data_IF_789555489812
#
_entry.id   IF_789555489812
#
_cell.length_a   1.000
_cell.length_b   1.000
_cell.length_c   1.000
_cell.angle_alpha   90.00
_cell.angle_beta   90.00
_cell.angle_gamma   90.00
#
_symmetry.space_group_name_H-M   'P 1'
#
loop_
_entity.id
_entity.type
_entity.pdbx_description
1 polymer ?
#
# COMPACT_ATOMS: atom_id res chain seq x y z
N UNK A 1 -32.15 11.04 -17.97
CA UNK A 1 -30.81 11.97 -18.23
C UNK A 1 -30.30 11.31 -16.48
N UNK A 2 -28.80 11.01 -16.92
CA UNK A 2 -28.62 10.80 -15.45
C UNK A 2 -27.70 11.93 -14.93
N UNK A 3 -27.94 12.16 -13.60
CA UNK A 3 -27.34 13.44 -12.95
C UNK A 3 -26.07 13.42 -12.88
N UNK A 4 -25.17 14.37 -13.76
CA UNK A 4 -23.85 14.30 -13.59
C UNK A 4 -23.82 15.00 -12.36
N UNK A 5 -23.60 14.22 -11.23
CA UNK A 5 -23.20 14.31 -9.73
C UNK A 5 -21.80 15.18 -10.16
N UNK A 6 -21.55 16.67 -9.81
CA UNK A 6 -20.53 16.93 -9.86
C UNK A 6 -19.53 16.59 -8.71
N UNK A 7 -18.26 15.99 -9.08
CA UNK A 7 -17.19 15.72 -8.49
C UNK A 7 -15.91 15.99 -7.97
N UNK A 8 -15.63 16.08 -6.68
CA UNK A 8 -14.45 16.72 -6.06
C UNK A 8 -13.11 15.71 -5.76
N UNK A 9 -11.78 16.70 -6.38
CA UNK A 9 -10.49 15.26 -6.24
C UNK A 9 -9.73 15.92 -4.95
N UNK A 10 -9.88 14.80 -4.15
CA UNK A 10 -8.61 14.74 -2.52
C UNK A 10 -7.36 14.30 -2.67
N UNK A 11 -6.71 15.21 -2.93
CA UNK A 11 -5.13 14.79 -2.96
C UNK A 11 -4.71 14.63 -1.16
N UNK A 12 -4.15 13.14 -1.41
CA UNK A 12 -3.67 13.25 0.01
C UNK A 12 -1.67 12.70 -0.67
N UNK A 13 -0.86 13.45 0.54
CA UNK A 13 0.66 13.09 0.34
C UNK A 13 0.89 11.76 1.37
N UNK A 14 1.39 10.77 1.23
CA UNK A 14 1.65 9.71 2.04
C UNK A 14 3.67 10.05 2.19
N UNK A 15 3.95 10.88 3.45
CA UNK A 15 5.62 11.10 3.89
C UNK A 15 5.95 10.17 5.18
N UNK A 16 7.43 9.75 4.98
CA UNK A 16 7.88 8.97 5.97
C UNK A 16 8.20 10.05 7.19
N UNK A 17 7.76 9.33 8.25
CA UNK A 17 8.00 9.65 9.54
C UNK A 17 8.90 10.26 9.93
N UNK A 18 8.93 11.57 10.86
CA UNK A 18 10.59 12.08 10.73
C UNK A 18 11.50 11.16 11.75
N UNK A 19 12.74 11.35 11.49
CA UNK A 19 13.77 10.85 12.32
C UNK A 19 13.65 9.10 12.10
N UNK A 20 12.58 8.35 11.49
CA UNK A 20 12.76 7.10 10.57
C UNK A 20 14.44 7.09 9.93
N UNK A 21 14.71 5.71 9.99
CA UNK A 21 16.03 5.40 9.19
C UNK A 21 15.16 5.10 7.91
N UNK A 22 16.00 5.33 7.05
CA UNK A 22 15.81 4.68 5.40
C UNK A 22 15.63 3.11 4.94
N UNK A 23 15.13 2.62 6.31
CA UNK A 23 15.00 1.25 5.88
C UNK A 23 13.79 0.54 7.27
N UNK A 24 13.40 -0.78 6.26
CA UNK A 24 12.58 -1.31 7.31
C UNK A 24 12.87 -1.54 8.56
N UNK A 25 11.88 -1.59 9.21
CA UNK A 25 12.15 -1.79 10.97
C UNK A 25 10.95 -2.13 11.15
N UNK A 26 10.84 -3.00 12.14
CA UNK A 26 10.16 -3.53 13.36
C UNK A 26 9.02 -2.79 14.62
N UNK A 27 7.99 -2.18 13.44
CA UNK A 27 7.07 -1.37 14.43
C UNK A 27 6.81 -1.81 15.69
N UNK A 28 5.99 -1.38 16.56
CA UNK A 28 5.50 -2.57 17.74
C UNK A 28 3.93 -1.59 18.40
N UNK A 29 3.42 -1.54 17.69
CA UNK A 29 2.12 -0.76 18.15
C UNK A 29 1.99 -1.48 19.14
N UNK A 30 1.95 -0.27 20.04
CA UNK A 30 1.12 -1.26 21.61
C UNK A 30 -0.29 -1.68 21.55
N UNK A 31 -1.26 -1.64 20.48
CA UNK A 31 -2.79 -2.00 20.75
C UNK A 31 -2.99 -2.77 19.54
N UNK A 32 -2.08 -3.68 18.96
CA UNK A 32 -2.77 -4.31 17.61
C UNK A 32 -1.43 -5.49 17.36
N UNK A 33 -1.83 -6.14 16.80
CA UNK A 33 -0.66 -7.43 16.24
C UNK A 33 0.42 -7.19 15.15
N UNK A 34 0.46 -5.98 14.64
CA UNK A 34 1.46 -5.54 13.97
C UNK A 34 2.65 -5.39 14.75
N UNK A 35 3.43 -6.34 14.29
CA UNK A 35 5.14 -6.63 14.69
C UNK A 35 5.77 -7.23 13.41
N UNK A 36 5.77 -6.06 12.18
CA UNK A 36 6.32 -6.65 11.07
C UNK A 36 7.31 -5.43 10.35
N UNK A 37 7.89 -5.98 10.19
CA UNK A 37 8.95 -5.12 8.92
C UNK A 37 8.02 -3.60 7.96
N UNK A 38 8.18 -2.54 8.55
CA UNK A 38 7.37 -1.65 8.04
C UNK A 38 8.39 -0.71 7.94
N UNK A 39 7.67 0.30 6.53
CA UNK A 39 8.33 1.60 7.12
C UNK A 39 6.97 2.90 7.58
N UNK A 40 7.27 3.54 8.32
CA UNK A 40 6.18 4.62 8.68
C UNK A 40 5.53 5.41 8.18
N UNK A 41 4.69 6.12 7.56
CA UNK A 41 4.61 7.04 6.72
C UNK A 41 3.31 7.70 7.96
N UNK A 42 3.06 9.25 7.36
CA UNK A 42 1.65 9.98 7.89
C UNK A 42 0.89 10.92 6.56
N UNK A 43 -0.18 10.59 6.55
CA UNK A 43 -0.82 11.05 5.63
C UNK A 43 -1.04 12.69 5.89
N UNK A 44 -0.60 13.59 4.97
CA UNK A 44 -1.17 14.52 5.04
C UNK A 44 -1.97 15.05 3.83
N UNK A 45 -3.39 15.56 4.26
CA UNK A 45 -4.20 16.21 3.13
C UNK A 45 -3.78 17.64 2.43
N UNK A 46 -3.62 17.56 1.12
CA UNK A 46 -2.91 18.70 0.81
C UNK A 46 -3.95 19.73 0.02
N UNK A 47 -5.22 19.06 -0.76
CA UNK A 47 -6.02 20.11 -0.61
C UNK A 47 -7.44 19.32 -1.38
N UNK A 48 -8.21 20.35 -1.63
CA UNK A 48 -9.58 20.14 -3.05
C UNK A 48 -9.48 20.29 -4.32
N UNK A 49 -9.59 19.82 -5.15
CA UNK A 49 -9.47 20.16 -6.66
C UNK A 49 -10.86 19.97 -7.51
N UNK A 50 -11.29 20.93 -7.97
CA UNK A 50 -12.05 20.50 -9.53
C UNK A 50 -12.25 20.00 -9.87
N UNK A 51 -10.93 19.67 -10.28
CA UNK A 51 -10.54 18.64 -11.46
C UNK A 51 -9.55 17.67 -11.21
N UNK A 52 -9.24 16.60 -12.00
CA UNK A 52 -8.30 15.43 -11.59
C UNK A 52 -7.26 16.26 -12.61
N UNK A 53 -6.86 16.94 -13.05
CA UNK A 53 -5.82 17.35 -14.05
C UNK A 53 -5.19 18.60 -13.02
N UNK A 54 -6.27 18.94 -12.28
CA UNK A 54 -5.19 20.18 -11.17
C UNK A 54 -4.48 19.22 -10.08
N UNK A 55 -5.38 18.52 -9.36
CA UNK A 55 -4.70 17.13 -8.41
C UNK A 55 -3.17 16.59 -9.10
N UNK A 56 -3.11 16.37 -10.19
CA UNK A 56 -2.17 15.54 -10.87
C UNK A 56 -1.38 17.32 -11.41
N UNK A 57 -1.22 18.05 -11.26
CA UNK A 57 -0.25 19.72 -11.64
C UNK A 57 -0.16 19.32 -10.56
N UNK A 58 -0.36 19.52 -9.22
CA UNK A 58 0.26 19.88 -7.67
C UNK A 58 0.91 18.62 -7.07
N UNK A 59 1.04 17.54 -7.45
CA UNK A 59 1.50 16.04 -7.71
C UNK A 59 2.76 16.43 -8.54
N UNK A 60 2.82 17.00 -9.49
CA UNK A 60 4.20 17.21 -10.60
C UNK A 60 4.99 18.76 -9.70
N UNK A 61 4.55 19.26 -9.49
CA UNK A 61 5.10 20.18 -8.51
C UNK A 61 5.79 20.23 -7.22
N UNK A 62 4.99 19.14 -6.37
CA UNK A 62 6.06 18.37 -5.23
C UNK A 62 7.03 17.77 -5.49
N UNK A 63 6.69 16.98 -6.72
CA UNK A 63 7.60 16.07 -7.24
C UNK A 63 9.06 16.82 -7.66
N UNK A 64 8.95 17.79 -8.69
CA UNK A 64 9.98 18.80 -8.99
C UNK A 64 10.98 19.54 -7.86
N UNK A 65 10.31 19.57 -6.69
CA UNK A 65 10.84 19.74 -5.52
C UNK A 65 12.16 18.63 -4.75
N UNK A 66 11.57 17.72 -5.30
CA UNK A 66 12.96 16.65 -5.30
C UNK A 66 12.71 15.93 -3.65
N UNK A 67 11.78 15.87 -2.90
CA UNK A 67 11.67 15.57 -1.63
C UNK A 67 12.05 13.91 -1.25
N UNK A 68 12.84 13.42 -0.48
CA UNK A 68 13.09 12.42 -0.10
C UNK A 68 11.98 11.58 1.16
N UNK A 69 11.34 12.49 1.43
CA UNK A 69 10.44 12.25 2.48
C UNK A 69 9.26 11.54 2.12
N UNK A 70 9.03 12.09 0.59
CA UNK A 70 7.42 11.31 -0.15
C UNK A 70 7.20 9.75 -0.49
N UNK A 71 6.64 9.27 0.80
CA UNK A 71 6.91 7.61 -0.10
C UNK A 71 5.68 7.69 -1.25
N UNK A 72 4.24 8.49 -1.46
CA UNK A 72 3.63 8.62 -2.46
C UNK A 72 2.37 9.42 -2.13
N UNK A 73 1.40 9.03 -3.51
CA UNK A 73 0.38 9.74 -3.39
C UNK A 73 -0.83 9.53 -3.79
N UNK A 74 -2.06 9.88 -3.47
CA UNK A 74 -3.22 9.40 -3.50
C UNK A 74 -4.45 10.24 -4.28
N UNK A 75 -5.33 9.70 -4.77
CA UNK A 75 -5.97 10.89 -5.12
C UNK A 75 -7.53 10.42 -4.90
N UNK A 76 -8.17 10.97 -4.49
CA UNK A 76 -9.70 10.27 -3.96
C UNK A 76 -10.92 10.85 -5.11
N UNK A 77 -11.45 10.51 -5.51
CA UNK A 77 -12.68 10.97 -6.24
C UNK A 77 -13.85 10.84 -5.33
N UNK A 78 -14.32 11.95 -4.95
CA UNK A 78 -15.25 12.11 -4.01
C UNK A 78 -16.80 12.88 -4.78
N UNK A 79 -17.76 12.55 -4.87
CA UNK A 79 -19.19 13.27 -4.52
C UNK A 79 -19.12 14.92 -3.85
N UNK A 80 -19.18 15.52 -4.80
CA UNK A 80 -18.88 17.23 -4.07
C UNK A 80 -20.38 17.51 -3.13
N UNK A 81 -20.99 17.14 -3.46
CA UNK A 81 -21.70 16.93 -1.51
C UNK A 81 -21.73 16.48 -0.56
N UNK A 82 -20.68 15.68 -0.75
CA UNK A 82 -19.84 14.84 0.57
C UNK A 82 -18.73 15.93 0.99
N UNK A 83 -19.34 16.61 2.23
CA UNK A 83 -18.36 17.31 2.82
C UNK A 83 -17.45 16.48 4.27
N UNK A 84 -18.01 15.12 4.16
CA UNK A 84 -17.50 14.38 5.24
C UNK A 84 -16.64 13.09 5.10
N UNK A 85 -15.77 12.65 5.46
CA UNK A 85 -14.78 11.28 5.19
C UNK A 85 -15.57 10.08 5.16
N UNK A 86 -17.12 10.14 5.19
CA UNK A 86 -17.60 8.88 5.92
C UNK A 86 -17.98 8.08 4.47
N UNK A 87 -18.01 8.64 3.32
CA UNK A 87 -18.22 7.60 2.16
C UNK A 87 -17.12 7.36 1.49
N UNK A 88 -16.98 5.67 0.72
CA UNK A 88 -16.47 5.09 0.34
C UNK A 88 -15.95 5.95 -1.31
N UNK A 89 -14.87 6.52 -1.39
CA UNK A 89 -14.76 7.01 -2.74
C UNK A 89 -15.28 6.39 -4.09
N UNK A 90 -15.52 7.29 -4.71
CA UNK A 90 -15.95 7.02 -6.50
C UNK A 90 -14.68 6.13 -7.10
N UNK A 91 -13.77 6.95 -6.70
CA UNK A 91 -12.65 6.29 -7.57
C UNK A 91 -11.20 6.44 -6.63
N UNK A 92 -10.29 6.12 -6.56
CA UNK A 92 -8.89 5.99 -6.03
C UNK A 92 -7.78 5.76 -7.15
N UNK A 93 -7.19 7.17 -7.13
CA UNK A 93 -5.47 6.63 -7.73
C UNK A 93 -4.77 7.15 -7.28
N UNK A 94 -3.48 6.04 -7.32
CA UNK A 94 -2.56 5.91 -6.37
C UNK A 94 -1.04 6.23 -7.55
N UNK A 95 -0.48 6.77 -6.54
CA UNK A 95 1.21 7.43 -7.55
C UNK A 95 2.34 7.38 -6.54
N UNK A 96 3.36 6.52 -7.17
CA UNK A 96 4.42 6.88 -6.36
C UNK A 96 5.21 8.21 -6.26
N UNK A 97 6.32 8.24 -5.10
CA UNK A 97 6.88 9.13 -5.35
C UNK A 97 7.52 10.08 -6.25
N UNK A 98 7.58 9.32 -7.43
CA UNK A 98 8.29 10.17 -8.52
C UNK A 98 7.04 10.41 -9.37
N UNK A 99 5.78 10.20 -8.75
CA UNK A 99 4.79 11.13 -9.44
C UNK A 99 3.95 10.25 -11.14
N UNK A 100 4.48 9.08 -10.91
CA UNK A 100 3.93 8.12 -12.22
C UNK A 100 2.85 7.45 -11.20
N UNK A 101 1.74 7.33 -12.28
CA UNK A 101 0.59 6.53 -11.86
C UNK A 101 0.67 5.22 -11.67
N UNK A 102 0.69 4.60 -10.31
CA UNK A 102 0.80 3.19 -10.47
C UNK A 102 -0.37 2.65 -10.47
N UNK A 103 -1.16 3.04 -9.76
CA UNK A 103 -2.69 2.22 -10.26
C UNK A 103 -4.09 2.77 -9.67
N UNK A 104 -5.29 2.58 -10.84
CA UNK A 104 -5.88 3.11 -10.68
C UNK A 104 -7.48 2.19 -9.75
N UNK A 105 -8.03 2.51 -8.95
CA UNK A 105 -9.19 1.79 -8.48
C UNK A 105 -9.84 0.77 -8.68
N UNK A 106 -9.79 0.86 -10.40
CA UNK A 106 -10.53 -0.16 -11.21
C UNK A 106 -9.15 -1.30 -12.08
N UNK A 107 -8.18 -1.02 -11.72
CA UNK A 107 -6.86 -1.97 -12.23
C UNK A 107 -7.06 -3.53 -11.92
N UNK A 108 -7.98 -4.44 -12.25
CA UNK A 108 -7.82 -6.12 -12.16
C UNK A 108 -6.93 -6.85 -12.99
N UNK A 109 -5.64 -6.14 -12.82
CA UNK A 109 -4.58 -6.84 -13.59
C UNK A 109 -3.63 -7.11 -12.75
N UNK A 110 -2.60 -8.00 -12.81
CA UNK A 110 -1.71 -8.31 -12.06
C UNK A 110 -0.30 -7.40 -12.45
N UNK A 111 0.19 -7.00 -11.67
CA UNK A 111 1.23 -6.09 -11.87
C UNK A 111 2.57 -6.69 -10.85
N UNK A 112 2.79 -7.71 -10.40
CA UNK A 112 3.16 -8.44 -9.51
C UNK A 112 3.08 -9.87 -9.49
N UNK A 113 4.20 -10.50 -9.74
CA UNK A 113 4.42 -11.94 -9.85
C UNK A 113 4.81 -12.80 -8.23
N UNK A 114 3.92 -13.65 -8.13
CA UNK A 114 4.64 -15.33 -7.09
C UNK A 114 5.73 -14.60 -6.57
N UNK A 115 6.55 -14.51 -5.52
CA UNK A 115 7.81 -14.25 -5.09
C UNK A 115 8.18 -12.69 -5.34
N UNK A 116 7.72 -11.56 -5.89
CA UNK A 116 7.86 -10.61 -5.28
C UNK A 116 7.93 -10.30 -4.51
N UNK A 117 8.85 -8.99 -3.85
CA UNK A 117 8.47 -8.51 -2.66
C UNK A 117 7.63 -7.57 -2.91
N UNK A 118 6.80 -6.91 -1.52
CA UNK A 118 5.72 -5.59 -2.19
C UNK A 118 5.62 -4.95 -0.63
N UNK A 119 5.33 -4.07 -0.74
CA UNK A 119 4.06 -2.83 0.40
C UNK A 119 3.06 -2.95 -0.07
N UNK A 120 2.34 -3.34 1.64
CA UNK A 120 0.74 -3.08 1.67
C UNK A 120 0.39 -1.89 2.61
N UNK A 121 0.15 -0.80 1.65
CA UNK A 121 0.07 0.46 2.03
C UNK A 121 -1.29 0.24 2.97
N UNK A 122 -0.75 0.78 4.08
CA UNK A 122 -2.05 1.74 5.08
C UNK A 122 -1.99 3.12 5.30
N UNK A 123 -3.14 3.19 6.16
CA UNK A 123 -2.82 5.23 6.18
C UNK A 123 -1.75 5.53 7.31
N UNK A 124 -1.02 4.72 8.39
CA UNK A 124 0.04 5.17 8.75
C UNK A 124 1.31 4.07 8.61
N UNK A 125 1.17 3.45 7.91
CA UNK A 125 2.44 2.24 7.82
C UNK A 125 2.32 1.74 6.25
N UNK A 126 3.75 1.30 5.71
CA UNK A 126 3.59 0.30 4.40
C UNK A 126 4.11 -1.28 5.38
N UNK A 127 3.32 -1.80 5.52
CA UNK A 127 3.91 -3.54 5.98
C UNK A 127 4.56 -4.00 4.23
N UNK A 128 6.50 -4.43 4.81
CA UNK A 128 6.46 -5.45 4.25
C UNK A 128 6.06 -7.10 3.89
N UNK A 129 5.90 -7.06 2.65
CA UNK A 129 5.17 -8.50 2.51
C UNK A 129 6.39 -9.59 1.05
N UNK A 130 5.22 -10.28 0.55
CA UNK A 130 5.99 -11.03 -0.60
C UNK A 130 4.90 -12.09 -1.27
N UNK A 131 4.21 -11.57 -2.37
CA UNK A 131 3.31 -12.19 -3.16
C UNK A 131 3.38 -13.43 -3.09
N UNK A 132 1.93 -14.08 -2.72
CA UNK A 132 1.79 -15.82 -3.07
C UNK A 132 1.21 -15.76 -4.06
N UNK A 133 0.23 -15.16 -4.32
CA UNK A 133 -1.04 -15.63 -5.26
C UNK A 133 -1.90 -13.86 -5.96
N UNK A 134 -2.53 -13.72 -6.83
CA UNK A 134 -3.32 -12.95 -7.45
C UNK A 134 -4.82 -13.45 -7.91
N UNK A 135 -5.39 -12.95 -7.56
CA UNK A 135 -6.80 -13.64 -7.69
C UNK A 135 -7.33 -12.36 -8.46
N UNK A 136 -7.75 -13.16 -10.40
CA UNK A 136 -7.78 -12.59 -11.04
C UNK A 136 -9.83 -11.84 -11.34
N UNK A 137 -10.07 -12.61 -10.74
CA UNK A 137 -11.71 -12.08 -10.16
C UNK A 137 -12.22 -11.61 -9.20
N UNK A 138 -11.27 -10.99 -8.28
CA UNK A 138 -11.42 -10.37 -6.98
C UNK A 138 -10.60 -8.68 -7.07
N UNK A 139 -9.57 -8.81 -8.02
CA UNK A 139 -8.50 -7.67 -8.35
C UNK A 139 -7.42 -7.93 -7.06
N UNK A 140 -7.01 -9.10 -6.40
CA UNK A 140 -6.64 -8.73 -4.46
C UNK A 140 -5.47 -9.78 -4.42
N UNK A 141 -4.03 -9.48 -4.46
CA UNK A 141 -3.26 -10.33 -3.84
C UNK A 141 -3.21 -10.90 -2.71
N UNK A 142 -2.91 -12.07 -2.70
CA UNK A 142 -2.77 -12.72 -1.42
C UNK A 142 -1.26 -12.27 -1.32
N UNK A 143 -0.79 -11.91 0.32
CA UNK A 143 0.49 -11.71 0.57
C UNK A 143 0.99 -11.85 1.76
N UNK A 144 2.26 -12.85 1.84
CA UNK A 144 2.76 -13.06 3.04
C UNK A 144 3.48 -12.24 3.52
N UNK A 145 2.98 -11.30 4.87
CA UNK A 145 3.67 -10.90 5.98
C UNK A 145 4.57 -11.73 6.75
N UNK A 146 5.64 -10.60 7.75
CA UNK A 146 6.08 -11.36 8.79
C UNK A 146 6.26 -10.90 9.87
N UNK A 147 5.83 -11.25 11.18
CA UNK A 147 6.43 -10.55 12.62
C UNK A 147 7.41 -10.81 12.85
N UNK A 148 8.33 -10.27 13.48
CA UNK A 148 9.44 -10.48 14.17
C UNK A 148 9.53 -9.84 15.13
N UNK A 149 9.68 -11.06 16.66
CA UNK A 149 9.69 -10.71 17.99
C UNK A 149 11.22 -10.41 18.23
N UNK A 150 11.17 -9.72 19.53
CA UNK A 150 13.18 -9.68 19.94
C UNK A 150 13.91 -10.42 19.92
N UNK A 151 13.30 -11.62 19.86
CA UNK A 151 14.41 -12.52 19.62
C UNK A 151 14.81 -13.17 18.55
N UNK A 152 13.84 -12.37 17.66
CA UNK A 152 14.44 -13.04 15.91
C UNK A 152 13.08 -13.89 15.82
N UNK A 153 12.41 -14.27 16.39
CA UNK A 153 11.45 -15.60 15.91
C UNK A 153 10.71 -14.60 15.05
N UNK A 154 10.50 -15.57 13.89
CA UNK A 154 9.36 -15.27 12.78
C UNK A 154 7.79 -15.92 12.74
N UNK A 155 6.93 -14.67 12.81
CA UNK A 155 5.75 -15.87 12.61
C UNK A 155 5.12 -14.77 11.15
N UNK A 156 4.28 -16.03 10.80
CA UNK A 156 3.78 -15.44 9.61
C UNK A 156 2.35 -15.51 8.98
N UNK A 157 2.07 -14.88 8.33
CA UNK A 157 0.57 -13.93 8.11
C UNK A 157 0.13 -14.15 7.00
N UNK A 158 -1.35 -14.22 6.67
CA UNK A 158 -1.28 -13.96 5.15
C UNK A 158 -2.25 -12.65 5.07
N UNK A 159 -2.07 -11.95 3.99
CA UNK A 159 -3.01 -10.83 3.98
C UNK A 159 -3.50 -10.83 2.68
N UNK A 160 -4.91 -10.47 2.73
CA UNK A 160 -5.91 -10.22 1.43
C UNK A 160 -5.60 -9.30 1.51
N UNK A 161 -5.27 -8.31 0.19
CA UNK A 161 -5.16 -7.32 0.39
C UNK A 161 -5.82 -6.70 -1.36
N UNK A 162 -6.48 -5.39 -1.54
CA UNK A 162 -6.65 -4.97 -2.88
C UNK A 162 -5.49 -4.44 -3.60
N UNK A 163 -5.41 -4.55 -4.60
CA UNK A 163 -4.32 -4.57 -6.10
C UNK A 163 -4.23 -3.14 -5.71
N UNK A 164 -4.79 -2.06 -5.33
CA UNK A 164 -4.40 -0.45 -5.44
C UNK A 164 -4.06 -0.27 -3.76
N UNK A 165 -3.79 -1.36 -2.55
CA UNK A 165 -3.06 -1.15 -1.84
C UNK A 165 -1.35 -1.69 -1.99
N UNK A 166 -1.40 -2.41 -3.17
CA UNK A 166 0.16 -3.33 -3.46
C UNK A 166 0.74 -3.01 -3.58
N UNK A 167 2.17 -2.25 -3.11
CA UNK A 167 2.70 -1.25 -4.34
C UNK A 167 4.64 -1.79 -4.24
N UNK A 168 5.26 -1.32 -5.12
CA UNK A 168 6.83 -1.56 -5.79
C UNK A 168 7.22 -1.06 -3.88
N UNK A 169 8.58 -2.15 -3.63
CA UNK A 169 8.94 -2.11 -2.29
C UNK A 169 9.79 -0.11 -2.57
N UNK A 170 9.10 0.70 -1.28
CA UNK A 170 9.96 2.21 -1.72
C UNK A 170 11.63 2.16 -0.97
N UNK A 171 11.42 1.29 -0.20
CA UNK A 171 13.27 0.98 0.32
C UNK A 171 13.65 -0.16 -0.12
N UNK A 172 14.99 -0.54 -0.03
CA UNK A 172 16.10 -1.72 -0.12
C UNK A 172 15.43 -3.22 0.78
N UNK A 173 15.00 -3.86 0.17
CA UNK A 173 14.71 -5.11 1.44
C UNK A 173 16.30 -5.43 1.73
N UNK A 174 15.92 -5.67 3.41
CA UNK A 174 17.33 -6.29 4.26
C UNK A 174 17.17 -7.93 4.11
N UNK A 175 17.98 -8.10 3.67
CA UNK A 175 18.36 -9.70 3.65
C UNK A 175 17.87 -10.26 4.82
N UNK A 176 17.90 -10.01 6.09
CA UNK A 176 17.33 -10.65 6.66
C UNK A 176 15.69 -10.73 6.52
N UNK A 177 15.15 -9.77 6.15
CA UNK A 177 13.32 -9.89 5.66
C UNK A 177 13.23 -10.66 4.57
N UNK A 178 13.81 -10.61 3.89
CA UNK A 178 14.25 -11.03 2.42
C UNK A 178 13.77 -12.64 2.56
N UNK A 179 14.77 -13.28 3.60
CA UNK A 179 14.77 -14.47 4.06
C UNK A 179 13.69 -15.01 4.68
N UNK A 180 13.24 -14.04 5.73
CA UNK A 180 12.03 -14.64 6.37
C UNK A 180 11.05 -14.71 5.87
N UNK A 181 10.72 -13.82 4.76
CA UNK A 181 9.76 -14.15 3.96
C UNK A 181 9.58 -15.03 3.01
N UNK A 182 10.39 -15.39 2.58
CA UNK A 182 10.87 -16.41 1.78
C UNK A 182 10.51 -17.58 2.46
N UNK A 183 10.56 -18.05 3.40
CA UNK A 183 10.70 -19.35 4.37
C UNK A 183 8.91 -19.14 4.25
N UNK A 184 8.42 -17.69 4.62
CA UNK A 184 7.07 -18.00 4.98
C UNK A 184 5.92 -18.64 3.66
N UNK A 185 6.72 -17.68 2.59
CA UNK A 185 5.90 -18.11 1.91
C UNK A 185 6.06 -20.13 1.11
N UNK A 186 7.09 -20.16 1.65
CA UNK A 186 7.27 -21.59 1.25
C UNK A 186 6.13 -22.35 2.34
N UNK A 187 6.32 -21.80 3.89
CA UNK A 187 5.13 -22.48 4.60
C UNK A 187 3.72 -22.56 3.99
N UNK A 188 3.49 -20.54 4.27
CA UNK A 188 1.62 -20.84 3.43
C UNK A 188 1.63 -21.60 1.78
N UNK A 189 2.23 -22.32 1.14
CA UNK A 189 2.02 -22.87 0.52
C UNK A 189 2.16 -24.56 0.50
N UNK A 190 2.67 -24.97 1.19
CA UNK A 190 2.42 -26.42 1.81
C UNK A 190 1.14 -26.20 3.01
N UNK A 191 0.71 -25.69 3.78
CA UNK A 191 -0.54 -25.41 4.51
C UNK A 191 -1.65 -25.39 3.20
N UNK A 192 -1.55 -24.58 2.47
CA UNK A 192 -2.69 -24.45 0.95
C UNK A 192 -2.34 -25.77 0.21
N UNK A 193 -1.30 -26.75 0.25
CA UNK A 193 -1.74 -28.30 -0.42
C UNK A 193 -2.34 -29.28 0.58
N UNK A 194 -2.10 -29.16 1.62
CA UNK A 194 -2.46 -30.40 2.89
C UNK A 194 -3.91 -29.82 2.94
N UNK A 195 -4.56 -28.99 2.91
CA UNK A 195 -5.93 -27.94 2.74
C UNK A 195 -6.85 -29.02 1.66
N UNK A 196 -6.38 -29.38 0.93
CA UNK A 196 -7.15 -30.10 -0.42
C UNK A 196 -7.56 -31.65 0.24
N UNK A 197 -9.19 -31.76 0.27
CA UNK A 197 -9.52 -33.14 0.27
C UNK A 197 -9.10 -34.12 -0.93
N UNK A 198 -8.67 -35.06 -0.38
CA UNK A 198 -8.25 -36.40 -1.37
C UNK A 198 -9.93 -36.95 -2.31
#
# INVERSE_FOLDING_TARGET
>A
MKKQTKSIFVLEVYEFAPGESHTYQVYKEKCYRCAGPCALTWQTKLGYFETLRDAEKNIKKIVRRNRDDVYGFVIKEMPRDCLVDTYAPLSIRRYLNDGSLWCTGSDETAKFKEGDFVEIAYDDYAELGIVQDFDNAGGSYTVVACNIDEKGHAEFCTRLCDATCVLPPSLPVQKKYAAALRRGLKQAKKESADELPF
#
